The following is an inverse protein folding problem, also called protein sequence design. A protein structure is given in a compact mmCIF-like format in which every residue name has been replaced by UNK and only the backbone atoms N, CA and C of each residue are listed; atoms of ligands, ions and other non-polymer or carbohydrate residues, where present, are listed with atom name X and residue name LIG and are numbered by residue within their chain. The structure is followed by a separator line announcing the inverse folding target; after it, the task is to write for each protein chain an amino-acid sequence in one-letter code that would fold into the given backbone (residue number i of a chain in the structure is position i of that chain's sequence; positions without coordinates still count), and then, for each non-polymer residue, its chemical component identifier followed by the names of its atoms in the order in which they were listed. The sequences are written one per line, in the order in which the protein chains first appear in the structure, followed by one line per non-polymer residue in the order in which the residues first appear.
data_IF_654462823627
#
_entry.id   IF_654462823627
#
_cell.length_a   1.000
_cell.length_b   1.000
_cell.length_c   1.000
_cell.angle_alpha   90.00
_cell.angle_beta   90.00
_cell.angle_gamma   90.00
#
_symmetry.space_group_name_H-M   'P 1'
#
loop_
_entity.id
_entity.type
_entity.pdbx_description
1 polymer ?
#
# COMPACT_ATOMS: atom_id res chain seq x y z
N UNK A 1 18.84 7.36 -15.12
CA UNK A 1 19.09 8.43 -13.98
C UNK A 1 18.57 9.33 -14.08
N UNK A 2 17.55 9.75 -13.48
CA UNK A 2 16.60 10.92 -13.83
C UNK A 2 17.08 12.05 -13.05
N UNK A 3 17.56 13.09 -13.56
CA UNK A 3 17.85 14.45 -12.85
C UNK A 3 16.81 15.44 -12.88
N UNK A 4 16.28 15.99 -11.70
CA UNK A 4 15.44 16.73 -11.66
C UNK A 4 15.48 17.97 -10.76
N UNK A 5 15.01 19.08 -11.05
CA UNK A 5 15.62 20.57 -10.35
C UNK A 5 14.65 20.65 -9.11
N UNK A 6 14.97 21.14 -8.23
CA UNK A 6 13.64 21.53 -6.79
C UNK A 6 12.76 22.73 -7.59
N UNK A 7 11.84 23.21 -7.39
CA UNK A 7 11.41 24.45 -7.46
C UNK A 7 11.57 25.12 -6.19
N UNK A 8 11.38 26.82 -6.73
CA UNK A 8 11.27 27.55 -6.01
C UNK A 8 10.76 27.76 -4.42
N UNK A 9 9.75 26.77 -4.74
CA UNK A 9 9.24 26.25 -3.12
C UNK A 9 10.06 25.14 -2.57
N UNK A 10 10.83 24.51 -2.77
CA UNK A 10 11.64 23.25 -2.83
C UNK A 10 10.67 21.86 -2.87
N UNK A 11 9.93 22.36 -4.15
CA UNK A 11 9.22 20.65 -4.06
C UNK A 11 9.66 20.18 -5.76
N UNK A 12 9.96 18.42 -5.30
CA UNK A 12 10.67 17.97 -6.46
C UNK A 12 9.27 16.96 -7.42
N UNK A 13 9.44 17.22 -8.58
CA UNK A 13 9.16 16.15 -10.00
C UNK A 13 9.18 15.48 -9.62
N UNK A 14 8.17 14.13 -9.07
CA UNK A 14 8.63 12.70 -9.29
C UNK A 14 8.32 11.82 -10.71
N UNK A 15 9.92 11.54 -11.61
CA UNK A 15 9.20 11.23 -12.93
C UNK A 15 8.21 10.03 -13.26
N UNK A 16 7.49 9.79 -14.31
CA UNK A 16 6.92 9.30 -14.23
C UNK A 16 7.21 7.63 -14.19
N UNK A 17 8.27 7.32 -14.68
CA UNK A 17 9.10 5.71 -14.41
C UNK A 17 8.75 5.65 -12.80
N UNK A 18 9.45 6.42 -12.17
CA UNK A 18 9.39 5.86 -10.26
C UNK A 18 7.67 5.69 -10.28
N UNK A 19 6.76 6.82 -10.60
CA UNK A 19 5.55 7.13 -10.11
C UNK A 19 5.18 5.54 -10.80
N UNK A 20 4.95 5.45 -11.78
CA UNK A 20 4.66 3.48 -11.95
C UNK A 20 4.91 2.72 -11.24
N UNK A 21 6.27 2.46 -11.07
CA UNK A 21 7.06 1.42 -10.31
C UNK A 21 6.69 1.62 -8.74
N UNK A 22 6.33 2.18 -8.11
CA UNK A 22 6.11 2.77 -6.90
C UNK A 22 4.51 3.26 -6.27
N UNK A 23 3.53 2.94 -7.78
CA UNK A 23 2.50 3.21 -7.58
C UNK A 23 1.62 4.11 -6.92
N UNK A 24 2.80 5.55 -7.06
CA UNK A 24 2.53 6.51 -6.49
C UNK A 24 0.96 7.47 -7.45
N UNK A 25 0.00 7.82 -6.73
CA UNK A 25 -1.00 8.27 -7.04
C UNK A 25 -0.89 9.75 -6.88
N UNK A 26 -2.33 10.45 -6.91
CA UNK A 26 -2.69 11.48 -6.85
C UNK A 26 -2.88 11.67 -5.15
N UNK A 27 -2.56 12.21 -4.31
CA UNK A 27 -2.81 12.23 -2.84
C UNK A 27 -2.39 11.16 -2.00
N UNK A 28 -1.29 9.95 -2.68
CA UNK A 28 -0.34 8.96 -1.74
C UNK A 28 0.19 10.12 -1.11
N UNK A 29 0.09 9.47 0.48
CA UNK A 29 0.98 10.18 1.18
C UNK A 29 2.45 9.51 0.96
N UNK A 30 3.48 9.96 1.11
CA UNK A 30 4.54 10.23 1.52
C UNK A 30 5.74 10.25 2.93
N UNK A 31 6.33 9.34 3.18
CA UNK A 31 7.19 9.52 4.10
C UNK A 31 8.31 10.08 4.03
N UNK A 32 8.96 11.09 4.28
CA UNK A 32 9.70 11.90 3.68
C UNK A 32 10.68 11.91 5.29
N UNK A 33 12.35 11.38 4.96
CA UNK A 33 13.21 10.97 6.22
C UNK A 33 15.06 11.11 5.43
N UNK A 34 15.37 11.44 6.46
CA UNK A 34 16.69 11.40 6.27
C UNK A 34 17.37 10.16 6.66
N UNK A 35 18.62 9.50 5.54
CA UNK A 35 18.94 8.60 6.35
C UNK A 35 20.46 8.33 5.49
N UNK A 36 21.94 8.76 6.08
CA UNK A 36 23.03 9.06 5.63
C UNK A 36 22.87 9.63 4.42
N UNK A 37 23.08 10.81 5.41
CA UNK A 37 22.98 11.98 3.46
C UNK A 37 22.11 11.77 2.51
N UNK A 38 21.17 10.76 2.29
CA UNK A 38 20.42 10.75 1.87
C UNK A 38 18.86 10.75 1.98
N UNK A 39 18.16 11.90 1.17
CA UNK A 39 16.43 12.06 1.68
C UNK A 39 15.66 10.55 0.94
N UNK A 40 14.96 10.04 1.54
CA UNK A 40 14.15 8.58 1.29
C UNK A 40 12.97 9.34 1.33
N UNK A 41 12.07 8.83 0.12
CA UNK A 41 10.84 9.00 0.11
C UNK A 41 10.40 7.90 0.13
N UNK A 42 9.28 7.43 1.10
CA UNK A 42 8.32 6.21 1.19
C UNK A 42 7.27 6.19 0.95
N UNK A 43 6.50 5.42 0.08
CA UNK A 43 4.90 5.72 0.07
C UNK A 43 4.66 5.25 1.19
N UNK A 44 3.46 5.62 1.57
CA UNK A 44 2.40 5.16 2.70
C UNK A 44 1.70 4.68 2.29
N UNK A 45 1.95 3.16 2.23
CA UNK A 45 1.22 2.16 1.67
C UNK A 45 -0.14 1.67 2.71
N UNK A 46 -1.38 2.10 2.69
CA UNK A 46 -2.69 1.80 2.95
C UNK A 46 -2.91 0.72 3.90
N UNK A 47 -2.68 0.14 4.95
CA UNK A 47 -2.78 -1.35 5.46
C UNK A 47 -3.53 -1.93 4.50
N UNK A 48 -3.67 -2.98 3.71
CA UNK A 48 -4.53 -3.50 2.59
C UNK A 48 -4.96 -4.08 3.25
N UNK A 49 -5.02 -5.09 4.63
CA UNK A 49 -5.99 -5.59 5.74
C UNK A 49 -6.61 -4.74 6.29
N UNK A 50 -7.03 -3.27 6.61
CA UNK A 50 -7.50 -2.54 7.25
C UNK A 50 -8.52 -2.38 5.69
N UNK A 51 -7.80 -2.39 4.71
CA UNK A 51 -8.95 -1.82 3.39
C UNK A 51 -9.76 -2.84 3.28
N UNK A 52 -8.94 -4.20 3.55
CA UNK A 52 -9.71 -5.40 3.08
C UNK A 52 -10.80 -5.97 3.79
N UNK A 53 -10.81 -5.52 5.18
CA UNK A 53 -12.02 -5.09 6.45
C UNK A 53 -13.14 -5.49 5.53
N UNK A 54 -14.38 -6.25 5.83
CA UNK A 54 -15.21 -5.79 5.28
C UNK A 54 -15.71 -6.16 4.08
N UNK A 55 -14.62 -6.34 3.29
CA UNK A 55 -15.31 -6.60 1.69
C UNK A 55 -16.04 -7.31 1.47
N UNK A 56 -15.89 -8.31 1.84
CA UNK A 56 -16.78 -9.96 1.76
C UNK A 56 -18.31 -9.10 2.03
N UNK A 57 -18.55 -8.59 2.64
CA UNK A 57 -19.99 -7.89 3.60
C UNK A 57 -20.60 -9.02 4.11
N UNK A 58 -20.86 -10.31 3.97
CA UNK A 58 -21.50 -11.44 4.28
C UNK A 58 -21.54 -11.30 5.98
N UNK A 59 -21.24 -10.66 6.44
CA UNK A 59 -21.39 -10.77 8.13
C UNK A 59 -20.59 -12.00 8.84
N UNK A 60 -19.84 -12.60 8.21
CA UNK A 60 -19.26 -14.07 8.76
C UNK A 60 -19.55 -15.37 8.58
N UNK A 61 -20.43 -14.94 7.70
CA UNK A 61 -21.08 -16.07 6.59
C UNK A 61 -20.80 -16.96 5.74
N UNK A 62 -19.50 -16.16 5.46
CA UNK A 62 -18.57 -17.22 4.54
C UNK A 62 -17.44 -17.89 5.31
N UNK A 63 -16.66 -17.44 6.44
CA UNK A 63 -16.07 -17.28 7.37
C UNK A 63 -16.29 -18.72 8.39
N UNK A 64 -17.93 -18.53 8.61
CA UNK A 64 -18.98 -19.53 9.10
C UNK A 64 -18.78 -21.03 8.32
N UNK A 65 -18.73 -21.01 6.64
CA UNK A 65 -19.09 -22.18 6.39
C UNK A 65 -17.97 -22.64 5.67
N UNK A 66 -16.90 -21.57 5.56
CA UNK A 66 -15.53 -22.78 5.72
C UNK A 66 -14.95 -23.20 7.01
N UNK A 67 -15.32 -22.48 8.29
CA UNK A 67 -14.85 -23.46 9.35
C UNK A 67 -15.51 -24.53 9.60
N UNK A 68 -17.28 -24.72 8.81
CA UNK A 68 -17.62 -26.19 9.23
C UNK A 68 -16.83 -27.22 7.60
N UNK A 69 -16.74 -26.61 6.95
CA UNK A 69 -16.59 -27.46 5.65
C UNK A 69 -14.78 -28.23 6.10
N UNK A 70 -13.77 -26.97 6.43
CA UNK A 70 -12.44 -27.58 7.35
C UNK A 70 -12.73 -28.64 8.80
N UNK A 71 -13.72 -28.35 9.39
CA UNK A 71 -13.95 -29.64 10.48
C UNK A 71 -14.81 -31.16 9.79
N UNK A 72 -15.08 -30.85 8.95
CA UNK A 72 -15.65 -32.31 7.98
C UNK A 72 -14.62 -32.79 7.35
N UNK A 73 -13.61 -31.99 7.06
CA UNK A 73 -12.26 -32.50 6.28
C UNK A 73 -11.44 -33.09 7.15
N UNK A 74 -11.09 -32.58 8.26
CA UNK A 74 -10.72 -32.91 9.48
C UNK A 74 -10.92 -33.98 10.30
N UNK A 75 -12.19 -34.58 9.74
CA UNK A 75 -13.12 -35.92 10.80
C UNK A 75 -13.34 -37.04 9.74
N UNK A 76 -12.25 -36.79 8.21
CA UNK A 76 -12.53 -37.77 7.37
C UNK A 76 -10.88 -38.13 7.14
#
# INVERSE_FOLDING_TARGET
MDVVKATVKGQILIPASLRRKYQIERGTPLRVYDKRNRIILEPVIRDMVEEGRGMLKTKGRILKALIRDRKREAKQ
#
